data_IF_137935255268
#
_entry.id   IF_137935255268
#
_cell.length_a   1.000
_cell.length_b   1.000
_cell.length_c   1.000
_cell.angle_alpha   90.00
_cell.angle_beta   90.00
_cell.angle_gamma   90.00
#
_symmetry.space_group_name_H-M   'P 1'
#
loop_
_entity.id
_entity.type
_entity.pdbx_description
1 polymer ?
#
# COMPACT_ATOMS: atom_id res chain seq x y z
N UNK A 1 -46.62 -1.90 0.51
CA UNK A 1 -45.85 -2.98 -0.40
C UNK A 1 -43.94 -2.32 -1.07
N UNK A 2 -44.91 -1.68 -2.00
CA UNK A 2 -44.23 -0.77 -2.76
C UNK A 2 -42.73 -0.62 -1.80
N UNK A 3 -43.58 0.77 -1.25
CA UNK A 3 -42.61 1.37 -0.40
C UNK A 3 -41.78 0.57 0.28
N UNK A 4 -41.76 -0.44 0.99
CA UNK A 4 -41.16 -1.34 1.47
C UNK A 4 -39.74 -2.30 0.83
N UNK A 5 -40.51 -2.40 -0.76
CA UNK A 5 -39.59 -2.82 -1.51
C UNK A 5 -38.58 -1.62 -2.10
N UNK A 6 -39.43 -0.67 -2.45
CA UNK A 6 -38.15 0.76 -2.82
C UNK A 6 -36.82 1.03 -1.70
N UNK A 7 -37.52 0.91 0.05
CA UNK A 7 -36.50 0.41 0.99
C UNK A 7 -35.68 -0.20 0.93
N UNK A 8 -35.91 -1.67 0.85
CA UNK A 8 -34.85 -2.67 0.46
C UNK A 8 -33.95 -2.67 -0.31
N UNK A 9 -34.96 -2.36 -1.96
CA UNK A 9 -33.40 -1.95 -2.75
C UNK A 9 -32.56 -0.85 -2.50
N UNK A 10 -33.09 0.34 -2.03
CA UNK A 10 -32.27 1.72 -1.49
C UNK A 10 -31.07 1.08 -0.32
N UNK A 11 -31.33 0.37 0.76
CA UNK A 11 -30.84 -0.04 1.66
C UNK A 11 -29.27 -1.28 1.05
N UNK A 12 -30.03 -2.27 -0.49
CA UNK A 12 -29.08 -2.91 -0.76
C UNK A 12 -27.93 -1.93 -1.51
N UNK A 13 -28.70 -1.29 -2.18
CA UNK A 13 -27.49 -0.59 -2.66
C UNK A 13 -26.64 0.41 -1.87
N UNK A 14 -27.48 0.92 -0.99
CA UNK A 14 -26.12 1.01 0.23
C UNK A 14 -24.86 0.75 0.71
N UNK A 15 -25.71 -0.99 0.89
CA UNK A 15 -25.07 -1.96 1.31
C UNK A 15 -23.59 -2.31 0.12
N UNK A 16 -23.98 -2.21 -1.22
CA UNK A 16 -23.34 -2.69 -2.30
C UNK A 16 -22.39 -1.71 -2.13
N UNK A 17 -22.61 -0.50 -2.47
CA UNK A 17 -21.55 0.58 -2.03
C UNK A 17 -20.39 1.10 -1.71
N UNK A 18 -21.15 0.96 0.28
CA UNK A 18 -19.90 0.83 0.87
C UNK A 18 -19.52 -0.36 1.39
N UNK A 19 -19.44 -1.73 0.16
CA UNK A 19 -18.44 -2.57 0.47
C UNK A 19 -17.84 -2.75 -0.65
N UNK A 20 -18.00 -1.92 -2.01
CA UNK A 20 -16.99 -1.11 -3.24
C UNK A 20 -16.05 -0.64 -2.34
N UNK A 21 -16.80 0.55 -1.60
CA UNK A 21 -15.86 1.90 -1.65
C UNK A 21 -14.93 1.61 -0.32
N UNK A 22 -15.31 0.60 0.64
CA UNK A 22 -13.97 -0.15 1.91
C UNK A 22 -13.18 -0.70 1.15
N UNK A 23 -13.07 -1.90 0.28
CA UNK A 23 -12.98 -2.79 -0.56
C UNK A 23 -11.86 -1.73 -1.33
N UNK A 24 -12.17 -0.87 -1.78
CA UNK A 24 -11.36 0.15 -2.87
C UNK A 24 -10.30 1.28 -1.93
N UNK A 25 -10.78 1.88 -0.75
CA UNK A 25 -9.82 2.43 0.36
C UNK A 25 -9.23 1.68 1.24
N UNK A 26 -8.88 0.17 1.14
CA UNK A 26 -8.35 -0.57 1.72
C UNK A 26 -6.98 -1.37 1.04
N UNK A 27 -7.28 -1.15 -0.24
CA UNK A 27 -6.37 -1.29 -1.17
C UNK A 27 -5.09 -0.66 -1.30
N UNK A 28 -3.96 -1.14 -0.68
CA UNK A 28 -2.83 -0.83 -1.30
C UNK A 28 -2.36 -0.15 -2.51
N UNK A 29 -2.41 1.36 -2.57
CA UNK A 29 -1.61 1.63 -3.89
C UNK A 29 -1.02 2.72 -3.98
N UNK A 30 0.53 2.93 -5.02
CA UNK A 30 1.24 3.49 -4.85
C UNK A 30 0.87 5.06 -5.16
N UNK A 31 0.84 6.02 -4.08
CA UNK A 31 0.67 7.64 -4.28
C UNK A 31 1.51 8.06 -5.47
N UNK A 32 1.32 8.99 -6.18
CA UNK A 32 2.66 9.51 -6.95
C UNK A 32 1.88 11.54 -6.82
N UNK A 33 2.73 11.94 -5.80
CA UNK A 33 2.98 13.08 -5.70
C UNK A 33 4.15 14.01 -6.16
N UNK A 34 3.56 15.24 -6.47
CA UNK A 34 4.86 16.35 -7.61
C UNK A 34 4.93 17.39 -6.71
N UNK A 35 6.31 17.87 -6.12
CA UNK A 35 6.55 18.58 -5.17
C UNK A 35 7.30 19.54 -6.56
N UNK A 36 6.95 20.84 -6.34
CA UNK A 36 7.71 21.70 -6.88
C UNK A 36 8.24 23.00 -5.82
N UNK A 37 9.67 22.97 -6.20
CA UNK A 37 10.85 24.47 -5.59
C UNK A 37 11.18 24.74 -6.48
N UNK A 38 11.56 26.10 -6.11
CA UNK A 38 11.92 26.70 -6.71
C UNK A 38 12.67 27.85 -6.07
N UNK A 39 14.10 27.97 -6.13
CA UNK A 39 15.30 28.66 -5.11
C UNK A 39 16.12 29.57 -6.41
N UNK A 40 16.44 30.68 -6.28
CA UNK A 40 16.86 31.20 -7.06
C UNK A 40 18.40 30.92 -7.21
N UNK A 41 18.94 30.22 -6.00
CA UNK A 41 20.39 30.37 -6.04
C UNK A 41 20.93 28.82 -6.05
N UNK A 42 19.89 27.85 -6.57
CA UNK A 42 19.94 26.48 -6.50
C UNK A 42 19.60 26.57 -8.20
N UNK A 43 20.18 25.37 -8.82
CA UNK A 43 20.16 25.21 -10.39
C UNK A 43 18.81 23.92 -10.16
N UNK A 44 17.80 24.03 -11.10
CA UNK A 44 16.56 23.74 -11.14
C UNK A 44 16.77 21.84 -11.29
N UNK A 45 15.99 21.27 -10.98
CA UNK A 45 16.54 19.32 -10.91
C UNK A 45 15.20 18.79 -10.07
N UNK A 46 14.98 17.61 -10.94
CA UNK A 46 13.99 17.05 -10.92
C UNK A 46 14.59 15.86 -10.47
N UNK A 47 13.66 15.07 -9.49
CA UNK A 47 14.07 13.53 -9.10
C UNK A 47 12.73 12.94 -8.76
N UNK A 48 12.53 11.69 -8.98
CA UNK A 48 11.68 10.77 -8.83
C UNK A 48 12.37 9.77 -7.72
N UNK A 49 11.18 10.49 -6.70
CA UNK A 49 11.40 9.07 -5.10
C UNK A 49 10.64 8.62 -4.93
N UNK A 50 11.26 7.58 -4.91
CA UNK A 50 10.03 6.09 -4.44
C UNK A 50 9.84 6.10 -2.96
N UNK A 51 9.22 6.41 -2.04
CA UNK A 51 9.26 5.90 -0.46
C UNK A 51 8.11 4.72 -0.26
N UNK A 52 8.81 3.87 0.30
CA UNK A 52 8.86 2.49 0.91
C UNK A 52 8.68 2.71 2.41
N UNK A 53 7.05 2.36 3.16
CA UNK A 53 7.65 1.97 4.56
C UNK A 53 5.89 1.58 5.02
N UNK A 54 5.66 1.31 6.52
CA UNK A 54 5.03 0.18 6.54
C UNK A 54 4.47 -1.19 6.05
N UNK A 55 5.21 -2.15 5.62
CA UNK A 55 5.05 -3.15 4.97
C UNK A 55 4.86 -3.93 5.70
N UNK A 56 5.11 -4.04 6.88
CA UNK A 56 4.47 -5.54 8.10
C UNK A 56 4.62 -6.77 7.08
N UNK A 57 5.83 -7.21 6.70
CA UNK A 57 6.01 -8.33 6.15
C UNK A 57 5.71 -9.40 7.10
N UNK A 58 4.78 -10.27 6.68
CA UNK A 58 4.60 -11.46 7.28
C UNK A 58 5.40 -12.74 5.78
N UNK A 59 4.55 -13.13 6.43
CA UNK A 59 5.28 -15.14 6.06
C UNK A 59 3.56 -15.18 4.82
N UNK A 60 4.44 -15.47 3.94
CA UNK A 60 3.23 -16.45 2.55
C UNK A 60 3.02 -15.21 1.66
N UNK A 61 1.55 -14.93 2.09
CA UNK A 61 0.74 -14.01 0.36
C UNK A 61 1.66 -12.05 0.89
N UNK A 62 2.01 -12.08 2.04
CA UNK A 62 2.36 -11.05 1.90
C UNK A 62 3.56 -10.44 1.43
N UNK A 63 4.92 -11.69 1.39
CA UNK A 63 5.51 -11.55 0.16
C UNK A 63 4.82 -11.68 -1.03
N UNK A 64 4.58 -12.05 -1.66
CA UNK A 64 3.89 -12.02 -3.11
C UNK A 64 3.45 -10.73 -3.35
N UNK A 65 2.37 -9.93 -2.05
CA UNK A 65 1.79 -8.67 -2.56
C UNK A 65 3.32 -7.56 -2.07
N UNK A 66 4.58 -7.91 -1.18
CA UNK A 66 5.93 -7.02 -1.58
C UNK A 66 6.22 -7.32 -2.61
N UNK A 67 6.31 -8.43 -3.47
CA UNK A 67 7.20 -8.56 -4.83
C UNK A 67 6.34 -7.77 -6.11
N UNK A 68 4.77 -7.42 -5.72
CA UNK A 68 4.19 -6.98 -6.64
C UNK A 68 4.26 -5.40 -6.64
N UNK A 69 4.45 -5.09 -5.59
CA UNK A 69 4.71 -3.48 -5.18
C UNK A 69 5.99 -3.04 -5.34
N UNK A 70 7.30 -3.93 -5.02
CA UNK A 70 8.45 -3.66 -5.92
C UNK A 70 8.52 -3.95 -7.30
N UNK A 71 7.82 -4.82 -8.24
CA UNK A 71 7.78 -4.61 -9.34
C UNK A 71 7.16 -2.95 -10.21
N UNK A 72 5.95 -2.45 -9.11
CA UNK A 72 5.67 -1.96 -9.59
C UNK A 72 6.03 -0.43 -9.77
N UNK A 73 6.81 -0.29 -8.12
CA UNK A 73 8.27 0.99 -7.99
C UNK A 73 9.11 0.79 -8.59
N UNK A 74 9.68 -0.63 -9.54
CA UNK A 74 10.60 -0.79 -10.74
C UNK A 74 10.29 -0.43 -12.10
N UNK A 75 8.81 -0.37 -12.26
CA UNK A 75 8.33 0.24 -13.55
C UNK A 75 8.32 1.92 -13.58
N UNK A 76 8.60 2.90 -12.77
CA UNK A 76 8.09 3.84 -12.28
C UNK A 76 10.03 4.35 -12.30
N UNK A 77 10.88 3.71 -12.55
CA UNK A 77 12.31 4.00 -12.32
C UNK A 77 12.21 5.38 -11.39
N UNK A 78 12.79 4.90 -10.91
CA UNK A 78 13.19 6.25 -9.01
C UNK A 78 14.65 6.41 -9.67
N UNK A 79 14.90 7.62 -9.39
CA UNK A 79 16.34 8.02 -9.35
C UNK A 79 16.85 7.22 -7.77
N UNK A 80 15.58 7.57 -6.55
CA UNK A 80 15.87 7.29 -5.10
C UNK A 80 14.94 5.99 -4.81
N UNK A 81 15.37 5.46 -4.15
CA UNK A 81 14.61 4.50 -3.07
C UNK A 81 14.58 4.56 -1.33
N UNK A 82 14.02 5.71 -1.02
CA UNK A 82 13.77 5.83 0.27
C UNK A 82 12.63 4.86 1.76
N UNK A 83 13.57 3.68 1.95
CA UNK A 83 12.68 3.30 2.84
C UNK A 83 12.85 4.03 4.46
N UNK A 84 10.99 3.94 4.92
CA UNK A 84 11.21 5.01 6.16
C UNK A 84 10.76 3.82 7.29
N UNK A 85 10.82 2.60 7.38
CA UNK A 85 10.56 1.57 8.46
C UNK A 85 9.39 0.81 8.70
N UNK A 86 9.11 0.07 9.51
CA UNK A 86 8.45 -0.76 10.38
C UNK A 86 7.79 -2.14 8.64
N UNK A 87 8.88 -2.90 8.92
CA UNK A 87 9.07 -3.80 7.51
C UNK A 87 8.66 -5.14 7.87
N UNK A 88 8.95 -5.85 9.06
CA UNK A 88 8.55 -6.84 9.70
C UNK A 88 6.89 -6.80 10.55
N UNK A 89 6.51 -7.96 10.35
CA UNK A 89 4.87 -7.62 11.34
C UNK A 89 5.92 -8.48 13.04
N UNK A 90 4.87 -8.06 13.49
CA UNK A 90 5.15 -8.44 14.99
C UNK A 90 5.75 -10.10 15.08
N UNK A 91 6.60 -9.81 15.44
CA UNK A 91 7.53 -11.08 15.70
C UNK A 91 6.51 -12.37 16.62
N UNK A 92 5.75 -11.91 17.67
CA UNK A 92 4.72 -12.49 17.97
C UNK A 92 3.91 -13.55 16.90
N UNK A 93 3.64 -13.24 15.60
CA UNK A 93 2.78 -13.68 14.34
C UNK A 93 4.05 -14.61 13.92
N UNK A 94 5.57 -14.73 13.91
CA UNK A 94 5.93 -15.65 13.43
C UNK A 94 6.30 -16.77 14.11
N UNK A 95 5.77 -17.63 13.46
CA UNK A 95 5.37 -19.22 14.45
C UNK A 95 6.56 -20.10 14.72
N UNK A 96 8.21 -19.67 14.24
CA UNK A 96 9.31 -19.94 15.24
C UNK A 96 10.11 -19.49 14.51
N UNK A 97 11.09 -18.06 15.26
CA UNK A 97 12.20 -16.90 14.98
C UNK A 97 12.97 -17.56 15.26
N UNK A 98 13.29 -18.63 16.07
CA UNK A 98 14.27 -19.64 16.21
C UNK A 98 15.04 -20.45 14.75
N UNK A 99 14.42 -21.27 14.36
CA UNK A 99 14.23 -22.07 12.68
C UNK A 99 14.48 -21.24 11.54
N UNK A 100 13.58 -20.02 11.76
CA UNK A 100 14.01 -18.48 10.69
C UNK A 100 15.55 -18.54 10.41
N UNK A 101 15.81 -18.61 12.39
CA UNK A 101 17.21 -18.05 12.15
C UNK A 101 18.04 -18.73 11.65
N UNK A 102 18.15 -20.00 11.84
CA UNK A 102 18.86 -20.46 11.98
C UNK A 102 18.79 -20.92 10.38
N UNK A 103 18.48 -20.92 9.59
CA UNK A 103 18.61 -20.76 8.03
C UNK A 103 18.92 -19.98 6.89
N UNK A 104 19.19 -18.91 7.44
CA UNK A 104 20.19 -17.66 6.99
C UNK A 104 21.53 -17.47 7.16
#
# INVERSE_FOLDING_TARGET
>A
MIKVVALLFIFTALVVYFTISIFNSLKTEMNSLQIEYSDPNVASISFKIAVIGDIHLGEGDDIEKFLKLLAEVKSKRPDLVLMTGDYITDSRHIKDISSHRTNI
#
